data_IF_501560768978
#
_entry.id   IF_501560768978
#
_cell.length_a   1.000
_cell.length_b   1.000
_cell.length_c   1.000
_cell.angle_alpha   90.00
_cell.angle_beta   90.00
_cell.angle_gamma   90.00
#
_symmetry.space_group_name_H-M   'P 1'
#
loop_
_entity.id
_entity.type
_entity.pdbx_description
1 polymer ?
#
# COMPACT_ATOMS: atom_id res chain seq x y z
N UNK A 1 6.75 15.54 2.90
CA UNK A 1 6.84 14.85 1.00
C UNK A 1 8.24 15.73 0.93
N UNK A 2 8.71 15.54 0.12
CA UNK A 2 10.09 15.92 -0.38
C UNK A 2 9.94 15.53 -1.78
N UNK A 3 8.78 15.33 -2.56
CA UNK A 3 8.85 15.13 -3.73
C UNK A 3 8.84 16.36 -4.62
N UNK A 4 9.49 16.71 -5.75
CA UNK A 4 9.72 18.04 -6.59
C UNK A 4 8.59 18.56 -6.82
N UNK A 5 7.94 17.62 -7.58
CA UNK A 5 6.00 17.41 -8.23
C UNK A 5 5.11 18.26 -7.19
N UNK A 6 5.28 17.65 -6.25
CA UNK A 6 4.38 18.48 -5.23
C UNK A 6 5.11 19.39 -4.21
N UNK A 7 5.27 20.35 -4.69
CA UNK A 7 5.68 21.46 -3.26
C UNK A 7 4.40 22.11 -2.94
N UNK A 8 4.08 21.50 -1.89
CA UNK A 8 2.38 22.37 -1.15
C UNK A 8 3.49 22.92 -0.18
N UNK A 9 2.29 24.00 0.61
CA UNK A 9 2.67 24.73 1.56
C UNK A 9 2.17 23.88 2.86
N UNK A 10 3.14 24.04 4.08
CA UNK A 10 2.94 23.66 4.93
C UNK A 10 1.54 24.22 5.49
N UNK A 11 0.61 22.92 5.88
CA UNK A 11 -0.69 22.91 6.02
C UNK A 11 -0.80 22.45 7.57
N UNK A 12 -0.74 23.88 8.41
CA UNK A 12 -0.50 23.63 10.08
C UNK A 12 -1.73 22.63 10.73
N UNK A 13 -2.93 22.79 9.90
CA UNK A 13 -3.88 21.77 10.47
C UNK A 13 -3.74 20.17 9.72
N UNK A 14 -2.81 19.73 9.18
CA UNK A 14 -2.48 18.17 8.56
C UNK A 14 -2.93 17.45 9.62
N UNK A 15 -1.58 17.73 10.60
CA UNK A 15 -1.61 17.00 11.51
C UNK A 15 -3.21 16.38 12.32
N UNK A 16 -3.48 17.97 12.45
CA UNK A 16 -5.40 17.57 13.35
C UNK A 16 -6.24 16.74 12.50
N UNK A 17 -6.46 16.90 11.21
CA UNK A 17 -7.08 16.30 10.31
C UNK A 17 -6.64 14.68 10.44
N UNK A 18 -5.51 14.08 10.16
CA UNK A 18 -5.33 12.97 10.33
C UNK A 18 -5.21 12.32 11.75
N UNK A 19 -5.33 12.78 12.72
CA UNK A 19 -5.52 12.32 14.07
C UNK A 19 -7.24 12.30 14.13
N UNK A 20 -7.61 13.19 13.76
CA UNK A 20 -9.31 13.50 13.71
C UNK A 20 -9.81 11.91 12.69
N UNK A 21 -9.07 11.47 11.77
CA UNK A 21 -9.16 10.21 11.03
C UNK A 21 -8.72 8.95 11.86
N UNK A 22 -7.93 9.41 12.36
CA UNK A 22 -7.30 8.11 13.21
C UNK A 22 -8.78 7.47 14.27
N UNK A 23 -8.81 8.81 14.99
CA UNK A 23 -10.20 8.70 16.13
C UNK A 23 -11.30 8.07 15.46
N UNK A 24 -11.46 8.46 14.47
CA UNK A 24 -13.04 8.13 13.89
C UNK A 24 -12.87 6.24 13.25
N UNK A 25 -11.85 5.86 13.13
CA UNK A 25 -11.44 4.38 13.15
C UNK A 25 -10.23 4.11 11.35
N UNK A 26 -10.42 5.48 10.98
CA UNK A 26 -9.20 5.16 9.56
C UNK A 26 -7.91 4.69 10.14
N UNK A 27 -7.31 3.39 9.36
CA UNK A 27 -6.20 3.44 9.45
C UNK A 27 -4.67 4.18 8.58
N UNK A 28 -4.78 4.33 9.75
CA UNK A 28 -3.32 5.29 8.64
C UNK A 28 -1.97 4.55 8.32
N UNK A 29 -1.64 4.40 7.26
CA UNK A 29 -0.31 4.08 6.82
C UNK A 29 0.61 4.50 6.72
N UNK A 30 1.51 4.56 6.63
CA UNK A 30 3.53 4.84 6.03
C UNK A 30 3.47 4.75 4.72
N UNK A 31 3.17 6.12 4.23
CA UNK A 31 3.41 5.47 2.53
C UNK A 31 4.85 6.36 2.29
N UNK A 32 5.63 5.42 2.31
CA UNK A 32 6.79 5.54 1.83
C UNK A 32 7.85 6.41 3.09
N UNK A 33 9.16 7.35 2.50
CA UNK A 33 9.31 8.12 3.99
C UNK A 33 9.60 9.75 3.45
N UNK A 34 10.18 10.33 2.14
CA UNK A 34 10.14 11.32 1.15
C UNK A 34 8.93 11.56 0.21
N UNK A 35 8.57 10.60 -0.69
CA UNK A 35 8.08 10.26 -2.10
C UNK A 35 9.03 10.73 -2.29
N UNK A 36 10.42 10.56 -2.47
CA UNK A 36 11.43 10.94 -4.07
C UNK A 36 11.97 9.42 -4.36
N UNK A 37 11.98 9.70 -5.90
CA UNK A 37 12.03 7.98 -6.54
C UNK A 37 13.97 8.93 -6.83
N UNK A 38 14.38 7.24 -6.70
CA UNK A 38 15.62 7.11 -7.14
C UNK A 38 15.76 7.18 -8.97
N UNK A 39 17.28 7.67 -9.64
CA UNK A 39 17.16 7.97 -10.76
C UNK A 39 17.55 6.67 -11.07
N UNK A 40 17.61 5.38 -10.84
CA UNK A 40 18.02 4.54 -11.29
C UNK A 40 16.93 3.46 -11.16
N UNK A 41 16.54 2.27 -12.47
CA UNK A 41 15.93 1.83 -12.38
C UNK A 41 16.34 0.51 -11.40
N UNK A 42 15.44 0.16 -10.31
CA UNK A 42 15.71 -1.54 -9.60
C UNK A 42 15.72 -2.56 -10.37
N UNK A 43 16.84 -3.43 -10.31
CA UNK A 43 16.91 -4.65 -10.71
C UNK A 43 15.49 -5.14 -10.55
N UNK A 44 14.93 -6.21 -11.39
CA UNK A 44 13.32 -7.03 -11.20
C UNK A 44 13.92 -7.55 -9.99
N UNK A 45 13.28 -7.67 -8.65
CA UNK A 45 13.23 -8.74 -7.74
C UNK A 45 12.09 -9.04 -7.53
N UNK A 46 12.09 -10.67 -6.66
CA UNK A 46 11.21 -11.81 -6.48
C UNK A 46 9.73 -10.86 -6.17
N UNK A 47 9.72 -9.73 -5.05
CA UNK A 47 8.29 -9.02 -4.65
C UNK A 47 7.95 -8.38 -5.44
N UNK A 48 9.13 -7.52 -6.42
CA UNK A 48 8.69 -6.54 -7.41
C UNK A 48 7.31 -6.11 -7.60
N UNK A 49 5.84 -5.41 -7.06
CA UNK A 49 4.32 -5.74 -7.72
C UNK A 49 4.18 -4.54 -8.99
N UNK A 50 4.71 -3.89 -9.02
CA UNK A 50 4.85 -2.83 -9.80
C UNK A 50 5.64 -2.51 -11.66
N UNK A 51 5.13 -2.84 -12.37
CA UNK A 51 6.15 -2.16 -13.68
C UNK A 51 6.86 -0.47 -13.54
N UNK A 52 6.48 -0.11 -12.50
CA UNK A 52 6.93 1.00 -12.67
C UNK A 52 8.71 0.93 -12.54
N UNK A 53 8.94 1.84 -13.46
CA UNK A 53 10.87 2.47 -13.10
C UNK A 53 10.85 3.00 -11.89
N UNK A 54 9.83 3.43 -11.28
CA UNK A 54 9.98 4.87 -10.61
C UNK A 54 10.07 4.13 -8.93
N UNK A 55 11.32 4.05 -8.25
CA UNK A 55 11.22 3.58 -6.71
C UNK A 55 12.03 4.77 -5.66
N UNK A 56 11.07 4.43 -4.20
CA UNK A 56 12.04 5.30 -3.61
C UNK A 56 12.96 4.35 -2.71
N UNK A 57 12.38 2.94 -2.74
CA UNK A 57 12.28 2.05 -1.59
C UNK A 57 13.72 0.75 -2.64
N UNK A 58 13.05 0.03 -3.26
CA UNK A 58 13.53 -1.01 -4.34
C UNK A 58 14.70 -0.88 -4.64
N UNK A 59 16.01 -1.72 -4.27
CA UNK A 59 17.16 -1.63 -4.89
C UNK A 59 18.19 -1.22 -3.53
N UNK A 60 17.36 -0.56 -2.81
CA UNK A 60 18.44 -0.19 -1.30
C UNK A 60 18.81 -1.50 -0.78
N UNK A 61 19.59 -0.91 0.07
CA UNK A 61 19.89 -2.18 1.49
C UNK A 61 19.35 -2.39 2.33
N UNK A 62 19.08 -3.15 3.01
CA UNK A 62 18.24 -3.75 4.23
C UNK A 62 18.24 -2.77 5.27
N UNK A 63 19.47 -2.52 5.58
CA UNK A 63 19.54 -1.74 6.81
C UNK A 63 19.19 0.07 6.59
N UNK A 64 19.22 0.28 5.31
CA UNK A 64 18.86 1.58 4.58
C UNK A 64 17.34 1.75 4.80
N UNK A 65 17.01 0.37 4.24
CA UNK A 65 15.46 0.53 3.95
C UNK A 65 15.05 0.14 5.35
N UNK A 66 15.56 -0.15 6.55
CA UNK A 66 15.18 -0.31 8.17
C UNK A 66 15.36 0.99 8.80
N UNK A 67 16.80 2.02 8.45
CA UNK A 67 16.28 2.90 8.98
C UNK A 67 15.57 4.08 8.23
N UNK A 68 14.96 3.95 7.16
CA UNK A 68 14.08 4.35 6.27
C UNK A 68 12.47 4.98 7.13
N UNK A 69 12.43 3.40 7.61
CA UNK A 69 11.21 2.52 7.81
C UNK A 69 10.61 3.34 9.25
N UNK A 70 11.85 3.31 9.88
CA UNK A 70 11.86 3.77 11.31
C UNK A 70 11.66 5.61 11.53
N UNK A 71 12.35 5.69 10.79
CA UNK A 71 12.52 7.59 10.38
C UNK A 71 11.34 7.97 10.02
N UNK A 72 10.13 7.45 9.06
CA UNK A 72 8.66 7.77 8.69
C UNK A 72 7.92 7.50 10.04
N UNK A 73 8.14 6.26 10.64
CA UNK A 73 7.31 5.75 11.59
C UNK A 73 7.50 6.69 12.90
N UNK A 74 8.50 7.13 13.40
CA UNK A 74 8.95 8.61 14.08
C UNK A 74 8.04 9.65 13.71
N UNK A 75 8.32 10.47 12.41
CA UNK A 75 7.68 11.25 12.44
C UNK A 75 6.14 10.99 12.77
N UNK A 76 5.77 9.93 12.11
CA UNK A 76 4.34 9.90 12.53
C UNK A 76 3.83 9.56 13.66
N UNK A 77 4.70 9.05 14.67
CA UNK A 77 4.28 8.95 16.13
C UNK A 77 4.97 10.56 17.18
N UNK A 78 5.65 11.36 16.48
CA UNK A 78 5.81 12.56 16.48
C UNK A 78 4.58 13.23 17.21
N UNK A 79 3.61 13.15 15.97
CA UNK A 79 2.63 13.79 15.47
C UNK A 79 1.24 13.31 16.07
N UNK A 80 1.55 11.93 17.06
CA UNK A 80 0.48 11.47 17.64
C UNK A 80 -0.43 10.80 16.60
N UNK A 81 0.17 10.27 15.54
CA UNK A 81 -0.63 9.20 14.49
C UNK A 81 0.28 8.00 14.50
N UNK A 82 -0.40 6.72 14.43
CA UNK A 82 0.47 5.18 14.75
C UNK A 82 -0.30 4.43 13.39
N UNK A 83 1.15 4.04 12.91
CA UNK A 83 0.57 3.93 11.19
C UNK A 83 0.10 1.88 11.71
N UNK A 84 -0.65 1.54 10.92
CA UNK A 84 -0.50 -0.10 11.42
C UNK A 84 0.18 -0.58 9.58
N UNK A 85 0.55 0.06 8.90
CA UNK A 85 0.51 -0.33 7.46
C UNK A 85 1.67 0.27 6.70
N UNK A 86 2.01 -0.50 5.75
CA UNK A 86 3.13 0.20 4.85
C UNK A 86 2.53 -0.33 3.51
N UNK A 87 2.47 1.10 3.07
CA UNK A 87 2.31 0.91 1.04
C UNK A 87 3.66 1.86 0.70
N UNK A 88 4.24 1.28 -0.36
CA UNK A 88 5.50 1.40 -0.87
C UNK A 88 4.69 2.55 -1.97
N UNK A 89 5.33 3.74 -2.52
CA UNK A 89 5.30 4.53 -3.66
C UNK A 89 5.93 3.91 -4.85
N UNK A 90 4.71 4.14 -5.65
CA UNK A 90 4.78 3.52 -6.82
C UNK A 90 4.62 1.92 -7.14
N UNK A 91 4.34 1.67 -5.70
CA UNK A 91 3.90 0.60 -5.94
C UNK A 91 5.04 -0.89 -5.78
N UNK A 92 6.58 -0.04 -5.65
CA UNK A 92 7.81 -0.59 -5.52
C UNK A 92 8.23 -1.40 -4.67
N UNK A 93 8.68 -2.33 -4.17
CA UNK A 93 9.45 -2.93 -3.39
C UNK A 93 9.83 -4.09 -3.31
N UNK A 94 10.97 -4.48 -2.71
CA UNK A 94 11.56 -5.36 -2.90
C UNK A 94 11.41 -6.68 -1.54
N UNK A 95 12.21 -7.51 -1.57
CA UNK A 95 12.47 -8.47 -0.27
C UNK A 95 12.79 -7.90 0.62
N UNK A 96 14.02 -6.61 0.47
CA UNK A 96 14.73 -6.01 1.44
C UNK A 96 13.58 -4.90 2.34
N UNK A 97 12.37 -4.86 1.61
CA UNK A 97 11.77 -4.01 2.28
C UNK A 97 10.42 -5.31 2.92
N UNK A 98 10.17 -6.10 2.41
CA UNK A 98 9.27 -6.78 3.13
C UNK A 98 10.35 -7.27 4.90
N UNK A 99 11.36 -7.48 4.35
CA UNK A 99 12.24 -7.51 6.06
C UNK A 99 12.09 -6.92 6.90
N UNK A 100 12.38 -5.30 6.58
CA UNK A 100 12.50 -4.18 6.97
C UNK A 100 11.52 -4.02 7.66
N UNK A 101 10.14 -4.12 6.89
CA UNK A 101 8.53 -3.93 7.78
C UNK A 101 8.75 -4.96 8.94
N UNK A 102 9.03 -6.59 8.86
CA UNK A 102 8.89 -7.10 9.74
C UNK A 102 10.10 -6.99 10.76
N UNK A 103 11.00 -6.40 10.94
CA UNK A 103 12.13 -6.20 11.66
C UNK A 103 11.86 -4.52 12.27
N UNK A 104 11.05 -3.52 11.55
CA UNK A 104 10.63 -2.04 12.68
C UNK A 104 9.33 -2.74 13.17
N UNK A 105 8.41 -3.78 12.95
CA UNK A 105 7.13 -3.76 13.62
C UNK A 105 6.65 -5.03 12.94
N UNK A 106 5.95 -5.69 13.39
CA UNK A 106 5.17 -7.35 13.16
C UNK A 106 4.17 -7.33 12.47
N UNK A 107 3.45 -5.98 13.53
CA UNK A 107 2.21 -5.86 12.86
C UNK A 107 1.85 -4.53 11.33
N UNK A 108 2.97 -4.20 10.82
CA UNK A 108 2.93 -3.82 9.28
C UNK A 108 2.82 -4.75 8.08
N UNK A 109 1.49 -3.70 7.35
CA UNK A 109 1.08 -4.69 6.42
C UNK A 109 1.28 -4.02 4.99
N UNK A 110 1.77 -4.42 4.08
CA UNK A 110 2.18 -4.41 3.13
C UNK A 110 0.94 -4.65 1.48
N UNK A 111 0.26 -3.00 1.37
CA UNK A 111 -1.15 -2.85 0.73
C UNK A 111 -0.92 -3.48 -0.79
N UNK A 112 0.17 -4.59 -0.89
CA UNK A 112 0.61 -4.61 -2.39
C UNK A 112 0.56 -6.15 -2.83
N UNK A 113 -0.46 -6.83 -3.05
CA UNK A 113 -0.68 -7.67 -3.40
C UNK A 113 -1.46 -8.19 -4.90
N UNK A 114 -1.30 -9.49 -5.81
CA UNK A 114 -2.06 -9.49 -6.82
C UNK A 114 -2.94 -10.70 -6.55
N UNK A 115 -3.61 -11.12 -4.91
CA UNK A 115 -4.48 -11.76 -5.15
C UNK A 115 -5.62 -11.43 -4.61
N UNK A 116 -6.40 -12.89 -4.63
CA UNK A 116 -8.00 -12.31 -4.92
C UNK A 116 -8.44 -12.55 -3.02
N UNK A 117 -7.53 -12.75 -2.40
CA UNK A 117 -7.55 -12.41 -0.61
C UNK A 117 -6.79 -12.09 -0.06
N UNK A 118 -6.78 -11.31 0.71
CA UNK A 118 -5.24 -10.93 1.28
C UNK A 118 -4.56 -12.30 1.92
N UNK A 119 -3.25 -12.49 2.19
CA UNK A 119 -2.71 -13.21 2.11
C UNK A 119 -1.49 -13.39 3.19
N UNK A 120 -0.59 -14.16 3.54
CA UNK A 120 0.55 -13.95 4.77
C UNK A 120 1.68 -14.70 3.68
N UNK A 121 2.70 -14.01 3.61
CA UNK A 121 4.37 -13.84 2.80
C UNK A 121 5.65 -13.41 3.80
N UNK A 122 6.18 -14.29 4.31
CA UNK A 122 7.69 -13.73 4.85
C UNK A 122 7.09 -13.43 5.76
N UNK A 123 5.88 -13.90 6.34
CA UNK A 123 5.56 -13.40 8.11
C UNK A 123 5.22 -12.18 7.88
N UNK A 124 4.48 -11.10 6.59
CA UNK A 124 3.74 -9.97 6.99
C UNK A 124 2.19 -10.54 5.91
N UNK A 125 0.98 -9.83 6.03
CA UNK A 125 0.01 -9.67 5.64
C UNK A 125 0.31 -8.86 4.59
N UNK A 126 -0.33 -9.36 3.39
CA UNK A 126 -0.67 -8.63 2.15
C UNK A 126 -2.00 -8.15 1.78
N UNK A 127 -2.31 -6.69 1.35
CA UNK A 127 -3.74 -6.77 1.12
C UNK A 127 -3.70 -6.68 -0.19
N UNK A 128 -4.64 -7.27 -1.33
CA UNK A 128 -4.83 -7.26 -2.76
C UNK A 128 -4.89 -5.47 -3.02
N UNK A 129 -4.08 -4.90 -3.97
CA UNK A 129 -3.84 -3.92 -4.29
C UNK A 129 -4.32 -3.94 -6.16
N UNK A 130 -5.41 -4.01 -6.63
CA UNK A 130 -5.43 -4.68 -7.54
C UNK A 130 -6.54 -3.70 -8.88
N UNK A 131 -6.57 -2.59 -7.91
CA UNK A 131 -8.27 -1.84 -8.89
C UNK A 131 -7.40 0.00 -8.69
N UNK A 132 -6.71 0.80 -9.81
CA UNK A 132 -7.06 1.99 -9.47
C UNK A 132 -8.33 2.59 -9.95
N UNK A 133 -8.91 3.40 -9.19
CA UNK A 133 -9.77 3.73 -8.84
C UNK A 133 -11.28 2.73 -8.79
N UNK A 134 -12.26 3.41 -8.91
CA UNK A 134 -13.77 2.69 -8.42
C UNK A 134 -13.88 1.83 -9.68
N UNK A 135 -14.13 0.16 -9.15
CA UNK A 135 -14.42 -1.19 -10.27
C UNK A 135 -15.42 -2.42 -9.98
N UNK A 136 -16.46 -2.67 -10.01
CA UNK A 136 -17.08 -3.75 -9.59
C UNK A 136 -16.42 -4.87 -9.83
N UNK A 137 -15.83 -5.19 -9.17
CA UNK A 137 -15.61 -6.63 -9.09
C UNK A 137 -16.34 -7.45 -9.04
N UNK A 138 -16.52 -8.88 -10.06
CA UNK A 138 -17.25 -10.00 -10.47
C UNK A 138 -16.86 -11.12 -9.55
N UNK A 139 -15.82 -11.25 -9.24
CA UNK A 139 -15.78 -12.52 -8.00
C UNK A 139 -15.35 -11.87 -6.80
N UNK A 140 -16.08 -13.27 -6.16
CA UNK A 140 -15.94 -12.74 -4.09
C UNK A 140 -14.17 -12.64 -3.91
N UNK A 141 -14.03 -12.02 -3.20
CA UNK A 141 -12.66 -11.15 -2.98
C UNK A 141 -12.26 -10.03 -1.63
N UNK A 142 -11.16 -9.71 -1.24
CA UNK A 142 -10.79 -8.76 -0.95
C UNK A 142 -9.72 -8.03 -1.73
N UNK A 143 -10.23 -6.97 -2.25
CA UNK A 143 -9.90 -5.78 -2.64
C UNK A 143 -9.62 -4.77 -2.55
N UNK A 144 -8.68 -4.09 -2.26
CA UNK A 144 -8.02 -3.09 -2.14
C UNK A 144 -8.32 -1.87 -3.71
N UNK A 145 -8.48 -0.54 -3.52
CA UNK A 145 -9.05 0.29 -4.16
C UNK A 145 -7.79 1.55 -3.98
N UNK A 146 -7.64 2.04 -4.64
CA UNK A 146 -6.70 3.50 -4.75
C UNK A 146 -6.96 4.27 -5.63
N UNK A 147 -7.61 5.51 -4.53
CA UNK A 147 -7.75 7.19 -4.67
C UNK A 147 -6.36 8.14 -4.59
N UNK A 148 -6.27 8.77 -5.54
CA UNK A 148 -5.79 10.22 -5.42
C UNK A 148 -6.37 11.37 -5.32
N UNK A 149 -6.71 11.79 -4.37
CA UNK A 149 -7.87 12.92 -4.15
C UNK A 149 -7.14 13.83 -4.72
N UNK A 150 -5.39 14.09 -4.48
CA UNK A 150 -5.04 15.47 -5.13
C UNK A 150 -4.98 15.68 -6.62
N UNK A 151 -5.29 14.36 -7.40
CA UNK A 151 -5.31 14.22 -9.05
C UNK A 151 -6.64 14.59 -9.10
N UNK A 152 -7.98 13.87 -8.47
CA UNK A 152 -8.89 13.93 -9.02
C UNK A 152 -10.25 15.23 -8.94
N UNK A 153 -10.73 15.02 -10.40
CA UNK A 153 -11.22 16.13 -10.68
C UNK A 153 -13.09 15.81 -9.76
N UNK A 154 -14.02 16.89 -10.01
CA UNK A 154 -15.28 16.79 -9.68
C UNK A 154 -16.12 15.50 -10.25
N UNK A 155 -15.86 15.39 -11.58
CA UNK A 155 -16.22 14.05 -12.02
C UNK A 155 -15.31 12.35 -11.66
N UNK A 156 -14.59 12.80 -10.96
CA UNK A 156 -13.63 11.35 -10.58
C UNK A 156 -13.89 11.19 -9.28
N UNK A 157 -14.82 12.23 -8.18
CA UNK A 157 -15.17 12.45 -7.10
C UNK A 157 -16.27 11.72 -7.14
N UNK A 158 -17.41 12.40 -7.81
CA UNK A 158 -18.76 11.84 -8.30
C UNK A 158 -19.20 10.63 -8.32
N UNK A 159 -18.01 9.69 -9.57
CA UNK A 159 -17.81 8.17 -9.39
C UNK A 159 -17.42 7.32 -8.30
N UNK A 160 -16.40 7.75 -7.45
CA UNK A 160 -16.55 7.30 -6.04
C UNK A 160 -17.47 7.39 -5.12
N UNK A 161 -18.24 8.32 -5.26
CA UNK A 161 -19.28 8.80 -4.11
C UNK A 161 -20.19 7.35 -4.77
N UNK A 162 -20.85 7.69 -5.84
CA UNK A 162 -21.71 6.43 -6.37
C UNK A 162 -21.68 5.29 -5.75
N UNK A 163 -20.26 5.28 -6.24
CA UNK A 163 -19.48 3.18 -6.23
C UNK A 163 -19.66 3.18 -4.72
N UNK A 164 -19.37 3.97 -3.81
CA UNK A 164 -19.20 3.56 -2.21
C UNK A 164 -20.54 3.53 -2.03
N UNK A 165 -21.57 4.59 -2.20
CA UNK A 165 -23.25 4.46 -2.03
C UNK A 165 -23.75 2.73 -2.71
N UNK A 166 -23.34 2.67 -3.31
CA UNK A 166 -23.75 1.02 -4.21
C UNK A 166 -22.85 0.09 -3.53
N UNK A 167 -21.98 -0.13 -2.66
CA UNK A 167 -21.04 -1.00 -2.05
C UNK A 167 -20.86 -1.22 -1.00
N UNK A 168 -22.72 -1.82 -0.84
CA UNK A 168 -22.94 -2.24 1.05
C UNK A 168 -21.96 -3.29 1.39
N UNK A 169 -21.59 -3.08 2.81
CA UNK A 169 -20.77 -3.82 3.83
C UNK A 169 -19.12 -4.15 3.12
N UNK A 170 -18.31 -3.00 2.96
CA UNK A 170 -17.29 -2.72 2.90
C UNK A 170 -16.80 -3.30 4.31
N UNK A 171 -15.94 -4.56 4.35
CA UNK A 171 -15.01 -4.28 5.54
C UNK A 171 -14.32 -3.12 5.52
N UNK A 172 -13.99 -2.99 6.92
CA UNK A 172 -13.13 -1.97 7.06
C UNK A 172 -11.92 -2.64 7.14
N UNK A 173 -10.70 -2.05 6.28
CA UNK A 173 -9.09 -2.30 6.57
C UNK A 173 -8.91 -2.56 8.36
N UNK A 174 -9.51 -2.09 9.60
CA UNK A 174 -9.89 -2.88 10.85
C UNK A 174 -9.25 -3.47 11.25
N UNK A 175 -11.04 -4.19 10.29
CA UNK A 175 -11.24 -5.86 10.76
C UNK A 175 -10.23 -6.70 10.00
N UNK A 176 -9.90 -6.46 8.82
CA UNK A 176 -9.01 -7.65 8.29
C UNK A 176 -7.65 -7.65 9.22
N UNK A 177 -7.00 -6.00 9.33
CA UNK A 177 -6.13 -6.14 10.25
C UNK A 177 -6.02 -6.42 12.14
N UNK A 178 -7.17 -6.64 11.89
CA UNK A 178 -7.50 -7.12 13.41
C UNK A 178 -7.56 -9.16 13.34
N UNK A 179 -8.18 -9.66 11.92
CA UNK A 179 -8.20 -10.54 11.94
C UNK A 179 -6.43 -11.38 11.55
N UNK A 180 -6.08 -10.67 10.86
CA UNK A 180 -4.46 -10.84 10.41
C UNK A 180 -4.06 -11.57 12.08
N UNK A 181 -4.17 -10.26 12.88
CA UNK A 181 -3.36 -10.41 14.04
C UNK A 181 -3.57 -12.34 14.77
N UNK A 182 -5.10 -12.42 14.54
CA UNK A 182 -5.48 -13.69 15.06
C UNK A 182 -5.16 -14.94 14.26
N UNK A 183 -4.33 -14.22 13.63
CA UNK A 183 -3.77 -15.86 12.73
C UNK A 183 -4.39 -16.15 11.77
N UNK A 184 -5.62 -15.75 11.02
CA UNK A 184 -6.60 -16.12 10.17
C UNK A 184 -6.51 -16.14 8.94
N UNK A 185 -4.98 -15.54 8.31
CA UNK A 185 -4.36 -15.25 6.61
C UNK A 185 -3.80 -16.20 6.94
N UNK A 186 -4.07 -17.85 5.80
CA UNK A 186 -3.23 -19.02 5.29
C UNK A 186 -2.18 -18.04 4.68
N UNK A 187 -0.64 -18.99 4.66
CA UNK A 187 0.29 -18.92 3.99
C UNK A 187 -0.26 -18.72 2.41
N UNK A 188 0.32 -17.96 1.30
CA UNK A 188 0.06 -17.82 0.42
C UNK A 188 0.47 -19.11 -0.22
N UNK A 189 -0.54 -20.01 -0.86
CA UNK A 189 -0.55 -21.60 -1.41
C UNK A 189 0.08 -21.49 -2.84
N UNK A 190 0.01 -22.42 -3.94
CA UNK A 190 0.98 -22.40 -5.09
C UNK A 190 -0.41 -22.40 -6.03
N UNK A 191 -1.06 -22.32 -5.72
CA UNK A 191 -2.78 -21.50 -6.69
C UNK A 191 -2.67 -20.08 -6.67
N UNK A 192 -2.38 -19.62 -5.44
CA UNK A 192 -1.77 -18.22 -4.94
C UNK A 192 -0.78 -17.62 -6.03
N UNK A 193 -0.13 -17.90 -5.97
CA UNK A 193 1.64 -17.54 -6.70
C UNK A 193 1.17 -17.66 -7.58
N UNK A 194 0.40 -18.88 -8.22
CA UNK A 194 0.19 -18.77 -9.58
C UNK A 194 -1.01 -17.78 -10.29
N UNK A 195 -1.26 -17.60 -9.65
CA UNK A 195 -2.73 -16.13 -9.91
C UNK A 195 -2.14 -14.89 -9.85
N UNK A 196 -1.20 -14.69 -8.82
CA UNK A 196 -0.38 -13.72 -8.66
C UNK A 196 0.58 -13.58 -9.55
N UNK A 197 1.57 -14.58 -10.30
CA UNK A 197 2.20 -14.15 -11.67
C UNK A 197 1.29 -14.19 -13.04
N UNK A 198 0.20 -14.53 -13.18
CA UNK A 198 -0.86 -13.90 -14.07
C UNK A 198 -0.97 -12.89 -14.06
N UNK A 199 -1.53 -12.52 -12.98
CA UNK A 199 -1.89 -10.93 -13.05
C UNK A 199 -1.15 -10.25 -13.35
N UNK A 200 0.08 -10.27 -12.94
CA UNK A 200 1.44 -9.83 -13.16
C UNK A 200 1.50 -9.50 -14.39
N UNK A 201 2.02 -10.95 -15.10
CA UNK A 201 1.87 -11.39 -16.30
C UNK A 201 1.17 -10.76 -17.57
N UNK A 202 -0.37 -10.57 -17.09
CA UNK A 202 -1.00 -9.85 -18.05
C UNK A 202 -1.53 -8.10 -18.19
N UNK A 203 -0.34 -7.44 -16.86
CA UNK A 203 -0.50 -6.10 -16.38
C UNK A 203 0.51 -5.87 -17.42
N UNK A 204 1.55 -6.41 -17.46
CA UNK A 204 2.87 -6.42 -18.35
C UNK A 204 2.69 -6.35 -19.51
N UNK A 205 1.79 -7.36 -20.71
CA UNK A 205 1.49 -7.01 -21.65
C UNK A 205 0.37 -6.07 -22.03
N UNK A 206 -0.76 -5.92 -21.16
CA UNK A 206 -1.26 -4.85 -21.53
C UNK A 206 -0.67 -3.20 -21.32
N UNK A 207 0.33 -3.43 -20.65
CA UNK A 207 1.33 -1.88 -21.06
C UNK A 207 1.86 -1.42 -21.93
N UNK A 208 2.05 -2.99 -22.51
CA UNK A 208 3.19 -2.86 -24.31
C UNK A 208 2.22 -2.53 -25.25
N UNK A 209 1.08 -2.93 -24.70
CA UNK A 209 0.16 -2.49 -26.36
C UNK A 209 -0.45 -0.55 -25.71
#
# INVERSE_FOLDING_TARGET
NQDPEFSWAEDESFWERVQNWQQKGWVIAQHGLYHVYQAEKPKCVYFQRSHSIHTEWAGRTEQEQIAMMQKGKSILLEHGVKPAAFFAPAHTFDAATVKACKKTDSNWFISDGYALQAYQKAGIVFLPSICDGPFRMKLSGTYTFVAHPSKMDELAFNRWESFLSEVAGCNEIADVLAEAAKGKYNKQGLIGNFLELGIYTARAIRRRL
#
